data_IF_285237728835
#
_entry.id   IF_285237728835
#
_cell.length_a   1.000
_cell.length_b   1.000
_cell.length_c   1.000
_cell.angle_alpha   90.00
_cell.angle_beta   90.00
_cell.angle_gamma   90.00
#
_symmetry.space_group_name_H-M   'P 1'
#
loop_
_entity.id
_entity.type
_entity.pdbx_description
1 polymer ?
#
# COMPACT_ATOMS: atom_id res chain seq x y z
N UNK A 1 43.87 -37.67 -30.59
CA UNK A 1 43.17 -36.56 -31.24
C UNK A 1 42.19 -35.40 -30.73
N UNK A 2 42.99 -34.62 -30.09
CA UNK A 2 43.21 -32.97 -30.35
C UNK A 2 41.85 -32.21 -30.27
N UNK A 3 41.82 -31.56 -29.03
CA UNK A 3 41.18 -30.73 -28.90
C UNK A 3 41.80 -29.38 -29.78
N UNK A 4 40.95 -28.26 -29.94
CA UNK A 4 41.19 -27.11 -29.60
C UNK A 4 40.22 -26.23 -28.89
N UNK A 5 40.84 -25.15 -28.16
CA UNK A 5 39.98 -23.71 -28.05
C UNK A 5 39.67 -23.05 -29.04
N UNK A 6 38.58 -22.22 -29.23
CA UNK A 6 38.50 -20.94 -29.59
C UNK A 6 37.25 -20.61 -29.17
N UNK A 7 36.74 -19.55 -29.07
CA UNK A 7 37.07 -18.06 -29.06
C UNK A 7 36.32 -17.00 -28.48
N UNK A 8 36.68 -16.02 -27.28
CA UNK A 8 35.90 -15.02 -26.75
C UNK A 8 35.66 -14.16 -27.89
N UNK A 9 34.57 -13.57 -28.16
CA UNK A 9 33.95 -12.20 -28.87
C UNK A 9 33.05 -11.22 -28.03
N UNK A 10 34.37 -10.56 -27.36
CA UNK A 10 33.88 -9.13 -26.35
C UNK A 10 32.78 -8.83 -27.67
N UNK A 11 31.79 -8.17 -26.28
CA UNK A 11 30.64 -7.21 -27.26
C UNK A 11 30.93 -6.07 -26.34
N UNK A 12 31.89 -4.75 -26.85
CA UNK A 12 32.04 -3.58 -26.14
C UNK A 12 30.60 -2.79 -26.35
N UNK A 13 29.76 -2.82 -25.75
CA UNK A 13 28.51 -1.67 -25.91
C UNK A 13 29.18 -1.05 -24.42
N UNK A 14 29.80 0.23 -24.70
CA UNK A 14 30.16 1.67 -24.65
C UNK A 14 28.76 2.06 -24.67
N UNK A 15 27.63 2.23 -23.67
CA UNK A 15 26.45 3.34 -22.94
C UNK A 15 27.16 4.02 -22.50
N UNK A 16 27.45 5.31 -23.11
CA UNK A 16 27.43 6.69 -22.00
C UNK A 16 26.40 6.86 -21.83
N UNK A 17 25.67 6.16 -20.90
CA UNK A 17 24.14 7.14 -20.57
C UNK A 17 24.52 7.44 -19.26
N UNK A 18 24.08 9.13 -19.71
CA UNK A 18 23.94 9.95 -18.46
C UNK A 18 23.27 9.51 -17.04
N UNK A 19 23.97 9.72 -15.95
CA UNK A 19 22.66 9.18 -14.55
C UNK A 19 21.98 10.40 -14.51
N UNK A 20 20.99 10.70 -15.10
CA UNK A 20 19.38 10.93 -14.50
C UNK A 20 19.49 10.65 -12.92
N UNK A 21 20.06 11.28 -12.24
CA UNK A 21 19.72 11.22 -10.60
C UNK A 21 17.90 11.97 -10.87
N UNK A 22 17.16 10.67 -10.81
CA UNK A 22 15.87 10.92 -10.85
C UNK A 22 15.55 10.29 -9.80
N UNK A 23 15.21 11.22 -8.48
CA UNK A 23 14.64 10.97 -7.29
C UNK A 23 13.65 10.35 -7.19
N UNK A 24 13.57 8.97 -7.41
CA UNK A 24 12.68 7.84 -7.49
C UNK A 24 12.56 7.64 -6.07
N UNK A 25 11.81 8.48 -5.18
CA UNK A 25 10.77 7.97 -3.63
C UNK A 25 10.80 6.75 -4.13
N UNK A 26 11.92 5.61 -3.79
CA UNK A 26 11.89 4.05 -3.47
C UNK A 26 10.34 4.01 -2.41
N UNK A 27 9.11 3.87 -3.65
CA UNK A 27 8.03 2.87 -3.08
C UNK A 27 8.32 1.84 -1.77
N UNK A 28 8.88 2.08 -1.05
CA UNK A 28 9.44 0.63 -0.20
C UNK A 28 8.41 -0.44 -0.85
N UNK A 29 9.61 -1.70 -1.89
CA UNK A 29 8.70 -2.41 -1.99
C UNK A 29 7.51 -3.37 -0.99
N UNK A 30 6.20 -3.37 -0.96
CA UNK A 30 5.41 -3.67 -0.29
C UNK A 30 6.26 -5.14 0.46
N UNK A 31 6.27 -4.96 2.24
CA UNK A 31 7.32 -6.28 2.96
C UNK A 31 5.84 -7.20 2.38
N UNK A 32 6.71 -8.50 2.36
CA UNK A 32 6.29 -9.68 1.71
C UNK A 32 5.73 -9.82 3.24
N UNK A 33 4.32 -10.63 2.91
CA UNK A 33 3.30 -11.17 4.08
C UNK A 33 4.52 -11.87 5.38
N UNK A 34 3.77 -11.40 6.45
CA UNK A 34 4.73 -11.78 8.01
C UNK A 34 3.78 -13.12 8.32
N UNK A 35 4.47 -14.21 8.97
CA UNK A 35 3.79 -15.25 9.33
C UNK A 35 3.91 -15.01 10.67
N UNK A 36 2.52 -14.48 11.74
CA UNK A 36 2.58 -14.61 13.34
C UNK A 36 1.79 -16.11 13.45
N UNK A 37 2.54 -16.78 14.86
CA UNK A 37 2.05 -18.16 14.94
C UNK A 37 1.91 -17.84 16.32
N UNK A 38 0.75 -18.37 17.03
CA UNK A 38 -0.15 -18.38 17.96
C UNK A 38 -0.43 -19.80 18.67
N UNK A 39 -0.08 -19.90 19.46
CA UNK A 39 0.59 -21.24 20.39
C UNK A 39 -0.47 -20.90 21.90
N UNK A 40 -1.66 -21.36 22.00
CA UNK A 40 -2.57 -21.50 23.17
C UNK A 40 -3.19 -23.42 23.61
N UNK A 41 -3.57 -23.00 24.90
CA UNK A 41 -4.61 -24.16 24.95
C UNK A 41 -6.18 -24.36 24.82
N UNK A 42 -6.38 -25.42 24.13
CA UNK A 42 -8.01 -25.41 24.01
C UNK A 42 -8.56 -26.34 24.60
N UNK A 43 -9.74 -26.13 25.56
CA UNK A 43 -10.92 -27.20 26.18
C UNK A 43 -11.57 -27.08 25.67
N UNK A 44 -12.01 -28.27 25.71
CA UNK A 44 -13.34 -29.30 24.28
C UNK A 44 -14.09 -29.63 25.64
N UNK A 45 -15.29 -29.61 25.65
CA UNK A 45 -15.92 -30.46 26.20
C UNK A 45 -17.36 -31.53 25.41
N UNK A 46 -16.87 -32.58 25.65
CA UNK A 46 -17.71 -33.68 24.74
C UNK A 46 -19.05 -33.85 25.52
N UNK A 47 -19.93 -34.61 24.85
CA UNK A 47 -21.11 -34.93 25.39
C UNK A 47 -21.80 -36.03 24.83
N UNK A 48 -21.07 -37.44 25.64
CA UNK A 48 -21.38 -39.10 24.92
C UNK A 48 -23.06 -38.87 24.92
N UNK A 49 -23.23 -39.69 23.71
CA UNK A 49 -24.96 -39.93 23.87
C UNK A 49 -25.40 -40.98 24.86
N UNK A 50 -24.42 -41.86 25.51
CA UNK A 50 -24.36 -43.11 26.13
C UNK A 50 -23.27 -43.51 26.72
N UNK A 51 -23.76 -43.53 28.18
CA UNK A 51 -22.44 -43.79 29.51
C UNK A 51 -21.14 -43.01 29.17
N UNK A 52 -21.11 -41.98 29.92
CA UNK A 52 -21.00 -41.22 30.76
C UNK A 52 -21.65 -39.77 30.47
N UNK A 53 -21.30 -39.12 31.70
CA UNK A 53 -21.47 -37.49 31.65
C UNK A 53 -20.57 -36.82 30.58
N UNK A 54 -20.60 -35.50 30.89
CA UNK A 54 -19.93 -34.98 29.69
C UNK A 54 -18.47 -34.71 30.33
N UNK A 55 -17.20 -34.70 29.25
CA UNK A 55 -15.73 -35.09 29.38
C UNK A 55 -15.23 -33.67 29.56
N UNK A 56 -14.17 -33.39 29.75
CA UNK A 56 -13.23 -32.46 29.21
C UNK A 56 -11.97 -32.89 28.84
N UNK A 57 -11.30 -32.50 28.28
CA UNK A 57 -10.29 -32.66 27.10
C UNK A 57 -9.19 -31.12 26.76
N UNK A 58 -7.99 -30.88 26.78
CA UNK A 58 -7.01 -29.46 27.01
C UNK A 58 -6.41 -30.14 26.10
N UNK A 59 -6.03 -29.36 24.88
CA UNK A 59 -4.91 -29.50 24.26
C UNK A 59 -4.29 -28.30 23.30
N UNK A 60 -2.77 -28.34 23.43
CA UNK A 60 -2.25 -27.21 22.77
C UNK A 60 -2.26 -26.98 21.36
N UNK A 61 -2.89 -25.72 20.56
CA UNK A 61 -3.00 -26.14 19.41
C UNK A 61 -2.26 -24.23 19.33
N UNK A 62 -1.99 -24.53 18.05
CA UNK A 62 -1.24 -23.74 17.01
C UNK A 62 -1.96 -23.01 15.69
N UNK A 63 -2.27 -22.00 15.53
CA UNK A 63 -2.50 -21.03 14.34
C UNK A 63 -1.71 -20.47 13.95
N UNK A 64 -1.76 -20.37 13.08
CA UNK A 64 -0.94 -19.32 12.03
C UNK A 64 -1.42 -18.45 11.27
N UNK A 65 -1.29 -17.03 10.94
CA UNK A 65 -1.53 -16.47 10.64
C UNK A 65 -0.47 -15.38 9.10
N UNK A 66 -0.75 -15.33 8.46
CA UNK A 66 0.23 -15.15 7.30
C UNK A 66 -0.56 -13.25 6.84
N UNK A 67 -0.31 -12.35 6.83
CA UNK A 67 -0.71 -11.26 6.32
C UNK A 67 0.66 -10.58 6.11
N UNK A 68 0.14 -9.19 5.64
CA UNK A 68 0.86 -7.62 5.43
C UNK A 68 0.92 -7.56 6.33
N UNK A 69 2.57 -6.61 6.83
CA UNK A 69 2.48 -5.82 8.52
C UNK A 69 1.54 -4.26 8.54
N UNK A 70 1.65 -4.10 7.57
CA UNK A 70 1.30 -2.89 7.22
C UNK A 70 0.24 -2.98 5.91
N UNK A 71 -1.17 -2.41 5.96
CA UNK A 71 -2.01 -1.28 4.77
C UNK A 71 -2.24 -0.24 4.81
N UNK A 72 -2.70 0.61 3.78
CA UNK A 72 -2.87 2.12 3.68
C UNK A 72 -4.70 1.64 3.74
N UNK A 73 -5.41 2.70 4.37
CA UNK A 73 -6.64 2.73 4.25
C UNK A 73 -7.05 2.32 2.86
N UNK A 74 -8.55 1.54 2.80
CA UNK A 74 -8.92 1.50 1.58
C UNK A 74 -8.16 0.71 0.63
N UNK A 75 -7.10 -0.16 1.37
CA UNK A 75 -6.86 -1.11 0.54
C UNK A 75 -7.18 -2.58 0.90
N UNK A 76 -7.14 -3.02 -0.60
CA UNK A 76 -7.58 -4.62 -0.45
C UNK A 76 -6.38 -5.53 0.12
N UNK A 77 -6.30 -6.58 0.82
CA UNK A 77 -5.16 -7.19 1.38
C UNK A 77 -5.55 -9.05 2.09
N UNK A 78 -4.56 -10.20 1.78
CA UNK A 78 -5.16 -11.10 1.71
C UNK A 78 -4.47 -11.57 3.38
N UNK A 79 -5.43 -12.06 3.82
CA UNK A 79 -5.10 -13.38 5.53
C UNK A 79 -4.94 -14.66 5.00
N UNK A 80 -4.09 -15.19 5.29
CA UNK A 80 -4.17 -16.87 5.46
C UNK A 80 -3.62 -16.76 6.43
N UNK A 81 -4.73 -18.12 6.62
CA UNK A 81 -5.01 -18.56 8.06
C UNK A 81 -5.04 -20.22 7.86
N UNK A 82 -3.83 -20.75 8.92
CA UNK A 82 -3.99 -22.34 8.63
C UNK A 82 -3.65 -22.73 10.31
N UNK A 83 -5.07 -23.19 10.37
CA UNK A 83 -5.58 -23.62 12.10
C UNK A 83 -4.21 -24.87 12.48
N UNK A 84 -3.77 -25.78 11.77
CA UNK A 84 -2.87 -26.52 12.18
C UNK A 84 -3.64 -27.98 11.70
N UNK A 85 -2.81 -28.95 12.90
CA UNK A 85 -3.05 -30.48 13.26
C UNK A 85 -3.48 -30.39 14.23
N UNK A 86 -4.14 -31.13 14.17
CA UNK A 86 -4.39 -31.72 15.87
C UNK A 86 -4.48 -33.17 16.04
N UNK A 87 -3.82 -33.53 16.83
CA UNK A 87 -4.19 -35.37 17.06
C UNK A 87 -5.12 -35.47 18.10
N UNK A 88 -6.10 -36.43 17.51
CA UNK A 88 -7.35 -37.20 18.01
C UNK A 88 -7.04 -38.58 18.95
N UNK A 89 -6.86 -39.02 19.55
CA UNK A 89 -6.42 -40.06 20.22
C UNK A 89 -7.83 -40.75 19.53
N UNK A 90 -7.32 -42.20 18.79
CA UNK A 90 -8.32 -43.78 18.52
C UNK A 90 -8.70 -44.49 19.51
N UNK A 91 -8.45 -44.15 20.95
CA UNK A 91 -9.00 -44.63 21.96
C UNK A 91 -9.56 -43.87 22.84
N UNK A 92 -10.81 -43.66 23.56
CA UNK A 92 -10.81 -42.75 24.63
C UNK A 92 -11.91 -43.79 25.49
N UNK A 93 -11.56 -43.59 26.64
CA UNK A 93 -12.16 -44.48 27.77
C UNK A 93 -13.02 -46.24 27.45
N UNK A 94 -12.04 -46.76 26.86
CA UNK A 94 -12.33 -47.89 26.26
C UNK A 94 -13.14 -47.54 24.92
N UNK A 95 -13.48 -46.83 24.18
CA UNK A 95 -13.99 -46.75 23.16
C UNK A 95 -13.19 -46.46 21.69
N UNK A 96 -13.48 -46.92 20.60
CA UNK A 96 -12.59 -46.49 19.10
C UNK A 96 -13.32 -45.85 18.35
N UNK A 97 -12.61 -44.85 17.95
CA UNK A 97 -13.06 -43.69 17.08
C UNK A 97 -13.21 -44.59 15.58
N UNK A 98 -14.20 -44.05 15.68
CA UNK A 98 -14.41 -44.68 13.41
C UNK A 98 -14.44 -42.95 12.95
N UNK A 99 -14.67 -42.34 13.02
CA UNK A 99 -14.96 -40.76 12.56
C UNK A 99 -15.29 -39.81 13.01
N UNK A 100 -14.79 -38.66 12.85
CA UNK A 100 -14.69 -37.32 13.30
C UNK A 100 -15.40 -36.67 12.12
N UNK A 101 -16.64 -35.79 12.12
CA UNK A 101 -17.31 -35.26 11.49
C UNK A 101 -17.95 -34.23 11.89
N UNK A 102 -18.63 -33.35 10.98
CA UNK A 102 -18.98 -31.90 11.41
C UNK A 102 -17.94 -30.81 11.79
N UNK A 103 -16.83 -30.59 11.36
CA UNK A 103 -16.11 -29.37 12.31
C UNK A 103 -16.61 -28.50 11.47
N UNK A 104 -16.73 -27.71 12.51
CA UNK A 104 -16.80 -26.01 12.08
C UNK A 104 -15.44 -24.64 12.99
N UNK A 105 -15.21 -24.20 11.55
CA UNK A 105 -14.21 -23.42 12.41
C UNK A 105 -14.70 -22.07 12.16
N UNK A 106 -15.06 -20.94 13.12
CA UNK A 106 -16.23 -20.11 13.34
C UNK A 106 -14.77 -18.32 13.50
N UNK A 107 -14.69 -17.46 12.98
CA UNK A 107 -14.14 -16.48 12.89
C UNK A 107 -14.80 -15.20 12.78
N UNK A 108 -14.70 -13.95 13.75
CA UNK A 108 -15.42 -12.68 13.77
C UNK A 108 -14.63 -12.11 12.16
N UNK A 109 -15.29 -11.33 11.82
CA UNK A 109 -14.52 -10.44 10.60
C UNK A 109 -13.79 -9.20 11.34
N UNK A 110 -12.84 -9.08 11.21
CA UNK A 110 -11.68 -8.43 11.52
C UNK A 110 -12.59 -7.14 12.06
N UNK A 111 -12.44 -6.13 13.16
CA UNK A 111 -12.79 -4.90 13.11
C UNK A 111 -12.33 -3.95 12.57
N UNK A 112 -12.67 -2.74 11.94
CA UNK A 112 -11.92 -2.20 11.31
C UNK A 112 -11.24 -2.26 9.81
N UNK A 113 -11.94 -3.57 9.12
CA UNK A 113 -12.00 -3.76 8.08
C UNK A 113 -13.55 -4.17 7.44
N UNK A 114 -13.78 -4.52 6.10
CA UNK A 114 -14.32 -4.94 5.00
C UNK A 114 -14.31 -6.09 4.30
N UNK A 115 -15.17 -7.27 4.86
CA UNK A 115 -15.05 -8.39 3.96
C UNK A 115 -15.34 -8.23 2.68
N UNK A 116 -14.28 -8.57 1.73
CA UNK A 116 -14.19 -8.92 0.24
C UNK A 116 -14.88 -10.01 -0.10
N UNK A 117 -14.25 -11.34 0.03
CA UNK A 117 -14.07 -12.89 -0.14
C UNK A 117 -13.31 -13.63 1.03
N UNK A 118 -13.24 -14.72 0.52
CA UNK A 118 -13.12 -16.01 0.99
C UNK A 118 -12.57 -17.16 0.36
N UNK A 119 -11.64 -17.86 0.86
CA UNK A 119 -11.56 -19.38 -0.33
C UNK A 119 -10.88 -20.06 0.76
N UNK A 120 -10.76 -21.77 -0.02
CA UNK A 120 -10.09 -22.41 0.61
C UNK A 120 -8.52 -22.70 0.25
N UNK A 121 -7.43 -22.50 1.12
CA UNK A 121 -5.91 -22.47 0.15
C UNK A 121 -5.87 -23.91 0.39
N UNK A 122 -6.12 -24.80 1.03
CA UNK A 122 -5.53 -25.90 1.64
C UNK A 122 -6.88 -26.84 2.14
N UNK A 123 -7.04 -27.52 1.25
CA UNK A 123 -8.41 -28.81 2.06
C UNK A 123 -8.07 -29.18 3.59
N UNK A 124 -7.00 -29.92 3.57
CA UNK A 124 -6.31 -30.47 4.88
C UNK A 124 -6.78 -31.63 4.65
N UNK A 125 -6.77 -32.00 5.52
CA UNK A 125 -6.97 -33.98 4.98
C UNK A 125 -8.64 -35.04 5.44
N UNK A 126 -9.56 -33.63 5.71
CA UNK A 126 -10.71 -34.13 6.12
C UNK A 126 -11.89 -34.89 4.47
N UNK A 127 -11.20 -35.64 4.22
CA UNK A 127 -11.73 -35.88 2.78
C UNK A 127 -12.61 -36.96 2.55
N UNK A 128 -13.45 -37.38 3.73
CA UNK A 128 -14.09 -38.41 4.02
C UNK A 128 -15.54 -38.16 3.83
N UNK A 129 -15.77 -36.68 4.03
CA UNK A 129 -17.23 -35.77 3.68
C UNK A 129 -17.47 -34.99 2.74
N UNK A 130 -18.13 -33.87 3.00
CA UNK A 130 -18.07 -32.67 1.81
C UNK A 130 -17.12 -32.03 2.13
N UNK A 131 -16.62 -31.46 0.52
CA UNK A 131 -16.12 -30.14 0.60
C UNK A 131 -15.71 -29.31 1.38
N UNK A 132 -14.30 -28.89 1.99
CA UNK A 132 -14.16 -27.26 2.48
C UNK A 132 -14.53 -26.33 2.09
N UNK A 133 -15.03 -25.57 2.35
CA UNK A 133 -15.77 -24.36 2.12
C UNK A 133 -16.07 -23.06 2.99
N UNK A 134 -16.17 -21.93 2.96
CA UNK A 134 -15.73 -20.54 3.68
C UNK A 134 -17.08 -20.16 3.04
N UNK A 135 -18.07 -19.27 4.29
CA UNK A 135 -19.07 -18.79 4.14
C UNK A 135 -19.35 -17.80 5.06
N UNK A 136 -20.07 -16.72 5.01
CA UNK A 136 -20.49 -15.81 5.66
C UNK A 136 -21.88 -16.26 6.61
N UNK A 137 -21.81 -15.97 7.95
CA UNK A 137 -23.03 -16.62 8.61
C UNK A 137 -23.49 -15.72 9.59
N UNK A 138 -24.53 -15.70 10.29
CA UNK A 138 -24.86 -14.30 11.49
C UNK A 138 -24.72 -15.71 12.68
N UNK A 139 -24.95 -14.57 13.80
CA UNK A 139 -24.73 -14.90 14.93
C UNK A 139 -25.49 -16.59 15.40
N UNK A 140 -26.36 -16.91 14.36
CA UNK A 140 -27.21 -18.02 14.66
C UNK A 140 -26.82 -19.27 13.62
N UNK A 141 -25.59 -18.59 12.98
CA UNK A 141 -25.28 -19.79 11.64
C UNK A 141 -25.37 -19.66 10.45
N UNK A 142 -26.78 -18.76 10.10
CA UNK A 142 -27.54 -18.74 9.01
C UNK A 142 -26.92 -17.99 7.98
N UNK A 143 -26.79 -18.63 6.63
CA UNK A 143 -25.67 -17.81 5.48
C UNK A 143 -26.42 -16.57 5.60
N UNK A 144 -26.12 -15.32 5.77
CA UNK A 144 -25.97 -14.24 5.58
C UNK A 144 -24.95 -13.09 5.02
N UNK A 145 -25.34 -12.50 3.94
CA UNK A 145 -24.16 -11.42 3.45
C UNK A 145 -23.98 -10.36 3.76
N UNK A 146 -25.14 -10.00 5.39
CA UNK A 146 -24.66 -9.34 6.47
C UNK A 146 -23.99 -9.70 7.57
N UNK A 147 -24.10 -10.79 7.79
CA UNK A 147 -23.31 -11.90 9.26
C UNK A 147 -22.20 -11.21 9.21
N UNK A 148 -21.16 -11.52 10.64
CA UNK A 148 -20.11 -11.48 10.90
C UNK A 148 -18.99 -12.11 10.81
N UNK A 149 -19.61 -13.51 10.92
CA UNK A 149 -18.69 -14.28 11.35
C UNK A 149 -18.32 -15.38 9.67
N UNK A 150 -17.23 -15.64 9.92
CA UNK A 150 -16.52 -16.58 8.75
C UNK A 150 -16.91 -18.25 9.10
N UNK A 151 -17.42 -18.69 8.45
CA UNK A 151 -17.53 -19.84 8.94
C UNK A 151 -16.47 -20.73 7.55
N UNK A 152 -15.64 -21.67 7.90
CA UNK A 152 -14.99 -22.88 7.88
C UNK A 152 -16.15 -24.37 8.24
N UNK A 153 -16.60 -25.13 7.01
CA UNK A 153 -17.02 -26.34 7.22
C UNK A 153 -17.33 -26.99 5.79
N UNK A 154 -17.82 -28.00 5.60
CA UNK A 154 -18.46 -28.77 4.81
C UNK A 154 -20.00 -28.35 4.79
N UNK A 155 -20.76 -27.45 3.52
CA UNK A 155 -22.08 -27.57 3.42
C UNK A 155 -22.91 -26.88 4.30
N UNK A 156 -21.96 -26.12 5.44
CA UNK A 156 -22.29 -25.42 6.45
C UNK A 156 -23.22 -26.54 7.40
N UNK A 157 -22.84 -27.53 7.89
CA UNK A 157 -23.16 -29.04 8.47
C UNK A 157 -22.71 -28.96 9.60
N UNK A 158 -22.92 -28.41 10.69
CA UNK A 158 -22.43 -28.45 11.84
C UNK A 158 -23.18 -29.34 12.91
N UNK A 159 -22.39 -29.51 14.22
CA UNK A 159 -23.65 -29.97 15.52
C UNK A 159 -24.68 -29.29 15.97
N UNK A 160 -24.67 -27.74 15.78
CA UNK A 160 -25.27 -26.84 16.46
C UNK A 160 -24.83 -25.47 15.34
N UNK A 161 -25.68 -24.68 16.27
CA UNK A 161 -25.73 -22.84 15.39
C UNK A 161 -25.64 -23.22 14.02
N UNK A 162 -26.48 -23.68 13.05
CA UNK A 162 -27.07 -23.63 12.48
C UNK A 162 -28.14 -24.33 11.58
N UNK A 163 -28.22 -24.23 10.44
CA UNK A 163 -29.69 -24.75 9.58
C UNK A 163 -29.51 -26.35 9.91
N UNK A 164 -28.69 -26.56 9.42
CA UNK A 164 -28.16 -28.10 8.94
C UNK A 164 -27.15 -28.65 9.99
N UNK A 165 -27.66 -28.62 11.27
CA UNK A 165 -27.20 -29.47 12.74
C UNK A 165 -28.01 -30.65 13.09
N UNK A 166 -27.03 -31.28 13.48
CA UNK A 166 -27.42 -32.58 13.82
C UNK A 166 -26.16 -33.12 15.08
N UNK A 167 -26.39 -33.80 15.83
CA UNK A 167 -25.29 -34.37 17.29
C UNK A 167 -25.37 -36.07 17.47
N UNK A 168 -26.06 -36.62 16.19
CA UNK A 168 -25.94 -38.05 16.18
C UNK A 168 -26.05 -38.39 14.74
N UNK A 169 -25.58 -37.67 13.31
CA UNK A 169 -25.82 -38.33 12.18
C UNK A 169 -24.44 -37.46 11.42
N UNK A 170 -23.91 -38.27 11.07
CA UNK A 170 -22.50 -37.70 10.00
C UNK A 170 -23.04 -36.43 9.15
N UNK A 171 -22.29 -35.77 8.29
CA UNK A 171 -22.59 -34.66 7.86
C UNK A 171 -20.91 -33.70 8.06
N UNK A 172 -20.85 -32.78 6.56
CA UNK A 172 -20.27 -31.77 6.40
C UNK A 172 -18.73 -32.84 5.93
N UNK A 173 -17.42 -31.85 6.65
CA UNK A 173 -15.91 -32.13 6.54
C UNK A 173 -15.96 -33.48 7.71
N UNK A 174 -15.04 -34.17 7.13
CA UNK A 174 -14.60 -35.81 8.05
C UNK A 174 -13.63 -36.31 7.70
N UNK A 175 -13.67 -37.18 8.48
CA UNK A 175 -11.86 -37.58 8.51
C UNK A 175 -12.65 -39.29 8.98
N UNK A 176 -12.06 -40.39 8.55
CA UNK A 176 -12.55 -41.64 9.45
C UNK A 176 -11.13 -41.54 9.98
N UNK A 177 -11.15 -42.35 11.36
CA UNK A 177 -9.82 -42.72 12.24
C UNK A 177 -8.97 -43.22 11.55
N UNK A 178 -7.42 -42.46 11.74
CA UNK A 178 -6.26 -43.47 10.84
C UNK A 178 -6.00 -44.67 11.64
N UNK A 179 -4.81 -45.36 10.97
CA UNK A 179 -4.19 -46.46 11.33
C UNK A 179 -3.10 -45.68 13.33
N UNK A 180 -3.31 -46.93 13.71
CA UNK A 180 -2.43 -46.15 14.84
C UNK A 180 -3.27 -45.87 16.74
N UNK A 181 -2.54 -44.96 16.67
CA UNK A 181 -3.20 -44.77 18.25
C UNK A 181 -4.00 -43.55 18.10
N UNK A 182 -3.24 -42.58 17.32
CA UNK A 182 -3.99 -41.35 16.98
C UNK A 182 -4.58 -41.23 15.87
N UNK A 183 -5.43 -40.48 15.19
CA UNK A 183 -6.16 -39.64 13.93
C UNK A 183 -5.51 -38.22 14.28
N UNK A 184 -4.71 -37.87 13.13
CA UNK A 184 -3.59 -36.86 12.58
C UNK A 184 -5.48 -35.74 11.60
N UNK A 185 -5.90 -34.81 12.50
CA UNK A 185 -6.56 -33.87 11.68
C UNK A 185 -5.92 -32.59 11.23
N UNK A 186 -5.65 -32.69 9.88
CA UNK A 186 -5.44 -30.89 9.44
C UNK A 186 -6.37 -30.47 8.82
N UNK A 187 -6.54 -29.22 9.53
CA UNK A 187 -7.94 -28.81 9.35
C UNK A 187 -7.90 -27.58 7.93
N UNK A 188 -8.91 -27.14 7.16
CA UNK A 188 -8.83 -26.62 5.98
C UNK A 188 -7.56 -24.98 6.43
N UNK A 189 -7.26 -24.72 5.45
CA UNK A 189 -6.23 -23.46 5.56
C UNK A 189 -7.29 -22.39 4.49
N UNK A 190 -7.50 -21.86 5.08
CA UNK A 190 -8.22 -20.56 4.16
C UNK A 190 -7.56 -19.04 4.12
N UNK A 191 -7.95 -18.51 3.15
CA UNK A 191 -7.45 -17.27 2.66
C UNK A 191 -8.98 -16.52 3.08
N UNK A 192 -8.55 -15.43 3.44
CA UNK A 192 -9.59 -14.23 3.41
C UNK A 192 -8.88 -12.72 3.01
N UNK A 193 -9.53 -12.10 2.24
CA UNK A 193 -9.45 -10.83 1.90
C UNK A 193 -10.60 -9.64 2.21
N UNK A 194 -9.82 -8.76 2.55
CA UNK A 194 -9.96 -7.73 3.70
C UNK A 194 -10.14 -6.46 2.93
N UNK A 195 -10.77 -5.39 3.21
CA UNK A 195 -10.51 -3.65 2.36
C UNK A 195 -10.18 -3.36 4.09
N UNK A 196 -8.94 -2.71 4.26
CA UNK A 196 -9.08 -1.87 5.66
C UNK A 196 -10.23 -0.69 5.57
N UNK A 197 -10.43 -0.25 6.52
CA UNK A 197 -11.41 1.06 6.70
C UNK A 197 -10.66 2.58 6.80
N UNK A 198 -9.96 2.30 8.06
CA UNK A 198 -9.48 3.84 8.46
C UNK A 198 -7.99 3.49 9.49
N UNK A 199 -7.39 4.41 9.57
CA UNK A 199 -6.53 3.75 10.33
C UNK A 199 -6.50 3.80 11.77
N UNK A 200 -5.89 2.64 12.22
CA UNK A 200 -6.05 1.54 13.43
C UNK A 200 -4.74 0.66 13.42
N UNK A 201 -5.60 -0.50 13.78
CA UNK A 201 -5.02 -1.79 13.68
C UNK A 201 -6.29 -2.78 13.25
N UNK A 202 -5.87 -3.85 12.64
CA UNK A 202 -6.74 -5.25 12.50
C UNK A 202 -6.22 -6.28 12.67
N UNK A 203 -7.25 -7.12 13.24
CA UNK A 203 -6.89 -8.38 14.45
C UNK A 203 -7.97 -9.23 14.15
N UNK A 204 -7.26 -10.37 13.51
CA UNK A 204 -7.72 -11.76 13.49
C UNK A 204 -7.75 -12.05 14.90
N UNK A 205 -9.05 -13.13 14.95
CA UNK A 205 -9.66 -12.90 16.50
C UNK A 205 -10.07 -14.97 16.02
N UNK A 206 -10.24 -15.42 16.82
CA UNK A 206 -10.80 -16.63 17.04
C UNK A 206 -12.60 -16.19 17.45
N UNK A 207 -13.85 -16.56 17.06
CA UNK A 207 -15.55 -16.38 17.86
C UNK A 207 -15.10 -16.46 18.99
N UNK A 208 -15.24 -15.87 19.96
CA UNK A 208 -15.19 -15.64 21.28
C UNK A 208 -16.22 -14.97 22.13
N UNK A 209 -17.00 -13.72 21.35
CA UNK A 209 -17.80 -12.95 21.89
C UNK A 209 -19.40 -13.61 22.17
N UNK A 210 -20.05 -12.87 22.94
CA UNK A 210 -21.24 -13.61 23.25
C UNK A 210 -21.60 -15.07 23.88
N UNK A 211 -22.16 -15.73 23.36
CA UNK A 211 -22.91 -16.93 23.51
C UNK A 211 -21.65 -18.12 23.27
N UNK A 212 -20.45 -17.75 22.11
CA UNK A 212 -19.51 -18.25 21.67
C UNK A 212 -18.17 -17.93 22.84
N UNK A 213 -18.41 -17.41 23.51
CA UNK A 213 -17.49 -17.13 25.12
C UNK A 213 -17.73 -17.91 26.18
N UNK A 214 -19.01 -18.79 26.56
CA UNK A 214 -19.25 -19.97 26.97
C UNK A 214 -18.82 -20.95 27.12
N UNK A 215 -18.68 -21.78 28.19
CA UNK A 215 -17.78 -23.24 27.96
C UNK A 215 -19.01 -24.17 27.51
N UNK A 216 -18.85 -25.00 26.58
CA UNK A 216 -19.77 -25.78 26.29
C UNK A 216 -20.69 -25.61 25.23
N UNK A 217 -20.92 -24.32 24.42
CA UNK A 217 -21.99 -23.31 23.38
C UNK A 217 -21.97 -24.17 22.29
N UNK A 218 -22.93 -24.16 21.50
CA UNK A 218 -23.19 -24.62 19.95
C UNK A 218 -22.60 -23.36 18.85
N UNK A 219 -22.48 -21.97 20.03
CA UNK A 219 -21.34 -21.08 19.34
C UNK A 219 -20.42 -20.93 19.31
N UNK A 220 -19.38 -22.04 20.05
CA UNK A 220 -18.02 -21.80 20.10
C UNK A 220 -17.24 -22.04 18.86
N UNK A 221 -16.32 -21.32 18.67
CA UNK A 221 -15.34 -21.42 17.36
C UNK A 221 -14.76 -22.34 17.23
N UNK A 222 -14.70 -23.74 17.55
CA UNK A 222 -14.66 -25.12 16.93
C UNK A 222 -15.96 -26.24 17.96
N UNK A 223 -16.19 -26.60 17.04
CA UNK A 223 -16.91 -28.00 16.96
C UNK A 223 -16.99 -28.88 16.20
N UNK A 224 -17.38 -30.16 16.54
CA UNK A 224 -16.92 -31.27 15.93
C UNK A 224 -17.76 -32.39 16.45
N UNK A 225 -18.27 -33.44 15.34
CA UNK A 225 -18.52 -35.02 15.73
C UNK A 225 -17.93 -36.20 15.91
N UNK A 226 -17.13 -36.78 16.66
CA UNK A 226 -16.86 -37.84 16.80
C UNK A 226 -18.29 -38.92 17.05
N UNK A 227 -18.07 -40.22 16.08
CA UNK A 227 -18.41 -41.22 16.36
C UNK A 227 -17.56 -42.16 16.65
N UNK A 228 -18.00 -42.91 17.58
CA UNK A 228 -17.02 -44.03 18.64
C UNK A 228 -17.38 -45.07 18.56
N UNK A 229 -17.28 -46.41 18.73
CA UNK A 229 -17.78 -47.61 19.17
C UNK A 229 -17.20 -47.88 20.15
N UNK A 230 -17.79 -48.97 20.89
CA UNK A 230 -17.55 -49.50 22.30
C UNK A 230 -17.93 -50.84 22.43
N UNK A 231 -16.63 -51.84 22.90
CA UNK A 231 -16.54 -53.14 22.67
C UNK A 231 -17.89 -53.87 23.28
N UNK A 232 -18.49 -53.38 23.73
CA UNK A 232 -20.14 -54.26 24.26
C UNK A 232 -20.59 -54.05 23.19
N UNK A 233 -20.95 -53.71 22.07
CA UNK A 233 -21.67 -52.66 20.93
C UNK A 233 -22.43 -51.74 20.60
N UNK A 234 -22.80 -50.90 20.33
CA UNK A 234 -23.43 -49.83 19.82
C UNK A 234 -22.62 -48.55 19.71
N UNK A 235 -22.79 -47.62 18.70
CA UNK A 235 -22.64 -46.23 18.12
C UNK A 235 -22.54 -45.23 19.56
N UNK A 236 -21.67 -44.76 19.85
CA UNK A 236 -21.63 -43.44 20.41
C UNK A 236 -21.24 -42.15 20.21
N UNK A 237 -22.28 -41.68 19.87
CA UNK A 237 -21.90 -39.82 19.75
C UNK A 237 -21.46 -38.74 20.55
N UNK A 238 -20.28 -38.13 20.06
CA UNK A 238 -19.65 -37.32 21.60
C UNK A 238 -19.71 -35.90 20.72
N UNK A 239 -20.95 -34.90 20.79
CA UNK A 239 -20.79 -33.94 20.02
C UNK A 239 -19.50 -32.91 21.21
N UNK A 240 -18.74 -32.24 20.14
CA UNK A 240 -17.75 -31.41 21.16
C UNK A 240 -17.47 -30.42 21.02
N UNK A 241 -17.88 -29.41 21.94
CA UNK A 241 -17.36 -27.88 21.44
C UNK A 241 -16.29 -27.60 22.46
N UNK A 242 -15.60 -26.88 21.73
CA UNK A 242 -14.28 -26.06 22.18
C UNK A 242 -13.80 -24.83 22.44
N UNK A 243 -13.42 -23.79 23.39
CA UNK A 243 -13.21 -22.55 23.89
C UNK A 243 -11.43 -22.56 24.08
N UNK A 244 -10.96 -21.29 24.16
CA UNK A 244 -9.86 -21.13 24.07
C UNK A 244 -9.11 -20.88 25.00
N UNK A 245 -9.10 -21.69 26.05
CA UNK A 245 -9.14 -22.38 27.60
C UNK A 245 -8.18 -22.88 28.09
N UNK A 246 -7.26 -22.96 29.81
CA UNK A 246 -6.22 -23.91 30.02
C UNK A 246 -6.94 -24.84 30.87
N UNK A 247 -8.71 -24.60 31.10
CA UNK A 247 -8.91 -26.46 31.53
C UNK A 247 -10.62 -25.92 31.66
N UNK A 248 -11.29 -26.33 31.97
CA UNK A 248 -12.65 -26.50 32.26
C UNK A 248 -12.41 -25.75 33.24
N UNK A 249 -13.66 -24.62 33.92
CA UNK A 249 -14.27 -23.82 33.98
C UNK A 249 -13.14 -22.41 34.70
N UNK A 250 -11.79 -22.52 34.10
CA UNK A 250 -10.94 -21.59 33.40
C UNK A 250 -11.59 -20.16 32.50
N UNK A 251 -11.28 -19.31 32.82
CA UNK A 251 -11.03 -17.94 32.05
C UNK A 251 -11.01 -18.35 30.41
N UNK A 252 -11.20 -17.72 29.69
CA UNK A 252 -10.57 -17.36 27.86
C UNK A 252 -9.04 -16.85 28.30
N UNK A 253 -8.23 -17.58 27.43
CA UNK A 253 -7.17 -17.61 27.73
C UNK A 253 -6.77 -17.00 26.15
N UNK A 254 -5.06 -16.91 26.16
CA UNK A 254 -5.00 -16.04 24.76
C UNK A 254 -4.79 -16.21 23.76
N UNK A 255 -5.78 -17.36 23.27
CA UNK A 255 -6.52 -17.99 22.20
C UNK A 255 -7.80 -17.32 21.77
N UNK A 256 -8.28 -16.84 22.88
CA UNK A 256 -9.40 -15.72 22.60
C UNK A 256 -9.04 -14.08 22.37
N UNK A 257 -7.49 -13.79 22.28
CA UNK A 257 -6.75 -12.83 21.25
C UNK A 257 -6.51 -12.42 20.24
N UNK A 258 -5.68 -11.83 19.60
CA UNK A 258 -5.55 -11.62 18.44
C UNK A 258 -4.47 -12.44 18.05
N UNK A 259 -4.85 -13.23 16.92
CA UNK A 259 -4.38 -14.01 16.03
C UNK A 259 -2.19 -13.21 15.72
N UNK A 260 -3.12 -12.38 15.14
CA UNK A 260 -2.14 -11.41 14.57
C UNK A 260 -2.70 -9.82 14.85
N UNK A 261 -1.70 -8.69 14.02
CA UNK A 261 -2.19 -7.38 14.40
C UNK A 261 -1.19 -7.22 13.20
N UNK A 262 -2.35 -5.83 11.87
CA UNK A 262 -2.10 -5.93 10.86
C UNK A 262 -1.87 -4.06 11.37
N UNK A 263 -1.25 -3.26 10.90
CA UNK A 263 -1.22 -1.92 11.22
C UNK A 263 -1.79 -1.65 9.98
N UNK A 264 -3.22 -0.61 9.78
CA UNK A 264 -3.28 0.12 9.12
C UNK A 264 -3.11 1.70 9.13
N UNK A 265 -1.71 2.37 8.44
CA UNK A 265 -1.75 3.62 7.79
C UNK A 265 -2.57 4.60 8.02
N UNK A 266 -1.84 5.68 7.94
CA UNK A 266 -2.70 6.81 8.12
C UNK A 266 -3.42 6.87 6.54
N UNK A 267 -4.74 7.46 6.47
CA UNK A 267 -5.42 7.96 5.38
C UNK A 267 -4.48 9.00 4.65
N UNK A 268 -4.20 8.83 3.14
CA UNK A 268 -3.37 10.08 2.95
C UNK A 268 -4.99 10.65 1.71
N UNK A 269 -4.90 12.15 2.10
CA UNK A 269 -5.67 12.84 1.44
C UNK A 269 -5.69 13.31 -0.45
N UNK A 270 -6.26 13.33 -0.69
CA UNK A 270 -5.80 14.69 -2.60
C UNK A 270 -5.67 15.78 -2.25
N UNK A 271 -4.52 16.40 -3.23
CA UNK A 271 -4.34 17.39 -2.96
C UNK A 271 -4.75 18.13 -4.27
N UNK A 272 -4.60 19.46 -4.37
CA UNK A 272 -5.17 19.95 -5.86
C UNK A 272 -4.03 21.25 -5.44
N UNK A 273 -3.45 21.15 -6.84
CA UNK A 273 -2.13 22.26 -6.64
C UNK A 273 -2.90 23.42 -7.75
N UNK A 274 -2.51 24.43 -7.59
CA UNK A 274 -2.98 25.68 -8.25
C UNK A 274 -1.58 26.28 -8.73
N UNK A 275 -1.52 27.29 -10.02
CA UNK A 275 -0.10 28.06 -9.78
C UNK A 275 -0.86 29.09 -10.80
N UNK A 276 -0.23 30.35 -9.71
CA UNK A 276 -0.35 32.05 -10.46
C UNK A 276 0.83 32.36 -10.55
N UNK A 277 1.34 32.99 -11.90
CA UNK A 277 2.33 32.90 -12.84
C UNK A 277 1.95 34.45 -13.24
N UNK A 278 2.68 35.37 -14.00
CA UNK A 278 2.89 36.36 -14.57
C UNK A 278 2.30 35.89 -16.08
N UNK A 279 1.24 36.88 -16.74
CA UNK A 279 1.02 36.41 -18.12
C UNK A 279 2.02 36.76 -19.29
N UNK A 280 3.34 37.94 -18.62
CA UNK A 280 4.26 38.33 -19.66
C UNK A 280 5.62 38.89 -18.24
N UNK A 281 6.28 38.62 -18.88
CA UNK A 281 7.98 38.82 -18.32
C UNK A 281 8.87 39.39 -18.89
N UNK A 282 9.95 40.65 -18.78
CA UNK A 282 11.17 40.56 -19.44
C UNK A 282 12.38 39.95 -18.86
N UNK A 283 13.08 39.73 -19.98
CA UNK A 283 14.06 39.00 -19.92
C UNK A 283 15.11 39.93 -19.19
N UNK A 284 15.81 38.82 -18.15
CA UNK A 284 16.68 39.39 -16.95
C UNK A 284 15.89 39.89 -15.97
N UNK A 285 14.66 39.69 -15.64
CA UNK A 285 13.63 40.77 -14.63
C UNK A 285 13.43 39.53 -14.05
N UNK A 286 13.44 39.64 -12.73
CA UNK A 286 12.44 38.94 -12.02
C UNK A 286 11.43 38.89 -11.67
N UNK A 287 10.17 37.62 -11.50
CA UNK A 287 9.11 37.38 -11.64
C UNK A 287 8.94 36.26 -10.06
N UNK A 288 7.81 36.80 -9.47
CA UNK A 288 7.46 35.47 -8.32
C UNK A 288 6.36 34.68 -9.55
N UNK A 289 6.65 33.42 -9.08
CA UNK A 289 6.15 32.19 -9.27
C UNK A 289 5.45 31.65 -7.79
N UNK A 290 4.13 31.63 -8.01
CA UNK A 290 3.53 30.90 -6.59
C UNK A 290 2.52 30.14 -6.59
N UNK A 291 2.79 28.50 -6.46
CA UNK A 291 2.43 27.60 -6.21
C UNK A 291 1.14 27.68 -4.87
N UNK A 292 0.03 27.19 -4.91
CA UNK A 292 -0.90 27.12 -4.19
C UNK A 292 -1.76 25.50 -3.78
N UNK A 293 -1.29 24.60 -2.80
CA UNK A 293 -1.77 23.45 -2.58
C UNK A 293 -2.66 23.54 -1.73
N UNK A 294 -4.11 23.25 -1.63
CA UNK A 294 -5.12 22.84 -0.71
C UNK A 294 -5.16 21.29 -0.31
N UNK A 295 -5.80 20.77 0.87
CA UNK A 295 -5.76 21.70 2.17
C UNK A 295 -4.53 22.84 2.28
N UNK A 296 -4.32 23.82 2.76
CA UNK A 296 -3.42 24.58 3.53
C UNK A 296 -2.37 23.88 4.44
N UNK A 297 -3.50 22.84 5.41
CA UNK A 297 -2.21 22.06 6.38
C UNK A 297 -1.30 21.25 5.72
N UNK A 298 -1.29 21.18 4.19
CA UNK A 298 -0.61 20.44 3.69
C UNK A 298 0.78 20.31 3.84
N UNK A 299 1.97 19.65 3.71
CA UNK A 299 3.43 19.99 3.98
C UNK A 299 4.13 19.45 2.83
N UNK A 300 5.45 19.73 3.10
CA UNK A 300 6.69 19.15 1.66
C UNK A 300 6.62 19.96 0.67
N UNK A 301 6.98 19.56 -0.44
CA UNK A 301 7.62 20.67 -1.22
C UNK A 301 7.20 20.96 -2.87
N UNK A 302 6.88 22.10 -3.42
CA UNK A 302 6.90 22.75 -4.98
C UNK A 302 7.93 22.61 -5.71
N UNK A 303 8.19 21.72 -6.61
CA UNK A 303 9.30 22.23 -7.82
C UNK A 303 8.30 22.55 -8.76
N UNK A 304 8.73 23.61 -9.53
CA UNK A 304 8.62 24.67 -10.17
C UNK A 304 9.23 24.39 -11.62
N UNK A 305 8.39 24.17 -12.89
CA UNK A 305 8.86 23.60 -14.13
C UNK A 305 8.94 24.46 -15.12
N UNK A 306 9.85 24.84 -16.45
CA UNK A 306 9.36 25.20 -17.76
C UNK A 306 9.73 24.04 -18.02
N UNK A 307 8.05 23.25 -18.80
CA UNK A 307 8.43 22.47 -19.96
C UNK A 307 8.64 21.20 -18.68
N UNK A 308 9.91 20.21 -19.17
CA UNK A 308 10.46 19.02 -18.45
C UNK A 308 11.39 20.09 -17.35
N UNK A 309 11.74 21.23 -17.74
CA UNK A 309 13.20 21.86 -16.94
C UNK A 309 12.79 21.77 -15.46
N UNK A 310 13.55 21.26 -14.31
CA UNK A 310 13.34 22.23 -13.20
C UNK A 310 13.62 23.61 -13.13
N UNK A 311 12.97 24.58 -12.49
CA UNK A 311 13.07 26.20 -12.13
C UNK A 311 13.52 25.98 -10.84
N UNK A 312 14.98 26.28 -10.72
CA UNK A 312 15.59 26.05 -8.91
C UNK A 312 15.05 24.90 -8.83
N UNK A 313 15.08 25.14 -7.22
CA UNK A 313 15.29 23.91 -6.29
C UNK A 313 13.75 23.91 -5.86
N UNK A 314 13.46 22.84 -5.44
CA UNK A 314 12.06 22.57 -4.55
C UNK A 314 12.30 23.73 -3.36
N UNK A 315 10.71 24.06 -3.59
CA UNK A 315 10.26 24.93 -2.46
C UNK A 315 9.19 24.29 -1.50
N UNK A 316 9.58 24.41 -0.24
CA UNK A 316 8.51 24.04 1.13
C UNK A 316 7.20 24.58 1.14
N UNK A 317 5.94 24.18 0.99
CA UNK A 317 4.73 24.55 1.46
C UNK A 317 4.94 24.76 2.83
N UNK A 318 4.57 25.79 2.70
CA UNK A 318 4.13 26.81 4.13
C UNK A 318 2.70 27.43 3.88
N UNK A 319 1.95 27.01 4.89
CA UNK A 319 0.11 27.28 5.16
C UNK A 319 -0.46 27.50 3.60
N UNK A 320 -0.04 26.17 2.71
CA UNK A 320 -0.91 26.00 1.32
C UNK A 320 0.03 26.86 0.20
N UNK A 321 0.86 27.17 0.71
CA UNK A 321 1.65 28.25 -0.54
C UNK A 321 3.36 27.93 -0.56
N UNK A 322 3.87 28.04 -1.71
CA UNK A 322 4.97 27.74 -2.00
C UNK A 322 5.56 28.84 -2.96
N UNK A 323 5.91 30.28 -2.97
CA UNK A 323 6.84 31.21 -3.97
C UNK A 323 8.27 30.79 -4.51
N UNK A 324 8.38 30.99 -5.34
CA UNK A 324 10.08 30.98 -5.96
C UNK A 324 10.48 32.37 -6.91
N UNK A 325 11.39 32.98 -6.50
CA UNK A 325 11.43 33.69 -7.26
C UNK A 325 12.38 33.29 -8.59
N UNK A 326 11.88 33.82 -9.86
CA UNK A 326 12.77 33.10 -11.10
C UNK A 326 12.86 34.68 -11.99
N UNK A 327 14.31 34.65 -12.94
CA UNK A 327 14.83 35.17 -14.14
C UNK A 327 14.62 34.30 -14.93
N UNK A 328 13.57 34.70 -15.78
CA UNK A 328 13.45 34.05 -17.62
C UNK A 328 14.68 34.95 -18.10
N UNK A 329 15.83 33.77 -18.66
CA UNK A 329 16.88 34.21 -19.47
C UNK A 329 16.85 34.51 -20.93
N UNK A 330 15.92 33.97 -21.69
CA UNK A 330 15.47 33.84 -23.04
C UNK A 330 14.22 34.17 -23.13
N UNK A 331 13.88 34.78 -24.48
CA UNK A 331 12.83 35.53 -24.77
C UNK A 331 11.99 33.95 -25.57
N UNK A 332 10.74 34.00 -25.56
CA UNK A 332 9.72 33.67 -25.89
C UNK A 332 8.35 32.91 -24.57
N UNK A 333 8.14 31.76 -25.17
CA UNK A 333 6.82 31.41 -24.31
C UNK A 333 7.08 30.44 -23.56
N UNK A 334 6.87 30.31 -22.39
CA UNK A 334 7.62 29.19 -21.13
C UNK A 334 6.26 28.85 -20.18
N UNK A 335 6.02 27.48 -20.89
CA UNK A 335 5.06 26.83 -20.43
C UNK A 335 5.17 25.97 -18.77
N UNK A 336 5.36 27.38 -17.68
CA UNK A 336 5.06 26.78 -16.03
C UNK A 336 4.35 25.94 -15.73
N UNK A 337 4.67 25.09 -15.01
CA UNK A 337 3.90 23.96 -14.12
C UNK A 337 4.87 23.65 -12.52
N UNK A 338 3.73 23.49 -11.49
CA UNK A 338 4.26 23.63 -10.14
C UNK A 338 3.70 21.69 -9.39
N UNK A 339 4.52 21.12 -9.19
CA UNK A 339 4.98 19.84 -8.89
C UNK A 339 4.99 19.77 -7.43
N UNK A 340 3.60 19.56 -6.50
CA UNK A 340 3.73 19.02 -5.32
C UNK A 340 3.88 17.64 -5.29
N UNK A 341 5.20 17.44 -4.12
CA UNK A 341 5.79 16.42 -4.09
C UNK A 341 4.62 15.08 -3.16
N UNK A 342 3.57 15.75 -2.73
CA UNK A 342 3.12 15.02 -1.37
C UNK A 342 3.69 15.13 -0.22
N UNK A 343 3.21 14.84 0.85
CA UNK A 343 3.63 14.12 2.24
C UNK A 343 3.38 13.20 2.77
N UNK A 344 3.25 12.89 4.26
CA UNK A 344 2.70 11.37 5.14
C UNK A 344 1.60 11.22 4.87
N UNK A 345 0.59 12.77 4.70
CA UNK A 345 -0.60 12.16 4.76
C UNK A 345 -1.47 13.29 3.33
N UNK A 346 -0.75 13.57 2.71
CA UNK A 346 -1.09 13.97 1.71
C UNK A 346 -0.70 13.82 0.11
N UNK A 347 -1.43 13.05 -1.05
CA UNK A 347 -0.96 12.79 -2.17
C UNK A 347 -0.60 13.94 -3.24
N UNK A 348 0.92 13.82 -4.02
CA UNK A 348 1.28 14.17 -5.16
C UNK A 348 0.27 14.78 -5.54
N UNK A 349 0.30 16.03 -6.28
CA UNK A 349 -0.23 16.82 -7.49
C UNK A 349 0.29 17.67 -8.38
N UNK A 350 -0.11 17.85 -9.40
CA UNK A 350 0.63 19.12 -10.56
C UNK A 350 -0.60 19.84 -10.81
N UNK A 351 0.16 21.02 -11.12
CA UNK A 351 -0.99 22.94 -11.94
C UNK A 351 -1.44 22.30 -12.79
N UNK A 352 -2.55 22.60 -13.70
CA UNK A 352 -2.42 22.83 -14.89
C UNK A 352 -0.92 23.80 -15.48
N UNK A 353 -0.63 23.77 -16.69
CA UNK A 353 0.69 24.53 -17.31
C UNK A 353 -0.56 26.08 -17.52
N UNK A 354 0.54 26.89 -16.98
CA UNK A 354 0.68 28.47 -17.07
C UNK A 354 1.65 29.15 -18.05
N UNK A 355 1.33 29.70 -19.22
CA UNK A 355 2.57 30.39 -19.80
C UNK A 355 2.78 31.55 -19.74
N UNK A 356 4.04 31.72 -19.27
CA UNK A 356 4.47 33.16 -19.36
C UNK A 356 5.31 33.67 -20.25
N UNK A 357 5.10 34.21 -21.22
CA UNK A 357 5.98 35.28 -22.19
C UNK A 357 6.80 36.30 -21.76
N UNK A 358 8.16 36.00 -22.38
CA UNK A 358 9.16 36.90 -22.21
C UNK A 358 9.95 37.85 -22.95
N UNK A 359 10.06 38.75 -23.18
CA UNK A 359 9.91 39.40 -24.16
C UNK A 359 11.76 40.66 -23.86
N UNK A 360 12.47 40.71 -24.53
CA UNK A 360 13.46 42.14 -24.37
C UNK A 360 12.63 43.31 -24.58
N UNK A 361 13.67 44.11 -23.55
CA UNK A 361 13.81 45.67 -23.65
C UNK A 361 14.17 45.76 -25.60
N UNK A 362 12.96 47.01 -25.83
CA UNK A 362 13.38 47.76 -27.70
C UNK A 362 15.30 47.85 -27.15
N UNK A 363 16.21 47.40 -27.70
CA UNK A 363 17.20 48.06 -28.21
C UNK A 363 17.15 49.74 -28.86
N UNK A 364 17.56 50.78 -27.83
CA UNK A 364 17.39 52.00 -28.30
C UNK A 364 18.86 52.40 -29.08
N UNK A 365 19.11 52.48 -30.30
CA UNK A 365 20.14 53.20 -31.01
C UNK A 365 20.19 54.29 -31.38
N UNK A 366 20.65 55.40 -30.79
CA UNK A 366 20.69 56.59 -31.43
C UNK A 366 21.53 56.52 -33.11
N UNK A 367 20.42 57.20 -33.98
CA UNK A 367 20.73 57.37 -34.83
C UNK A 367 21.34 58.93 -35.80
N UNK A 368 22.24 59.06 -36.15
CA UNK A 368 22.42 60.45 -37.12
C UNK A 368 22.53 60.12 -38.35
N UNK A 369 21.81 61.71 -39.09
CA UNK A 369 20.98 61.76 -40.58
C UNK A 369 21.95 62.86 -41.07
N UNK A 370 22.84 62.53 -41.77
CA UNK A 370 23.43 63.19 -42.48
C UNK A 370 23.04 63.69 -44.11
N UNK A 371 23.18 65.17 -44.30
CA UNK A 371 21.83 65.27 -45.90
C UNK A 371 23.36 65.67 -46.50
N UNK A 372 23.24 65.23 -47.84
CA UNK A 372 24.43 65.48 -48.71
C UNK A 372 23.75 66.10 -49.95
N UNK A 373 23.99 67.35 -50.04
CA UNK A 373 23.16 68.16 -51.13
C UNK A 373 24.52 68.78 -52.16
N UNK A 374 23.93 68.58 -53.19
CA UNK A 374 25.40 69.34 -54.27
C UNK A 374 25.19 71.03 -54.63
N UNK A 375 26.49 71.88 -53.95
CA UNK A 375 27.11 72.72 -53.87
C UNK A 375 26.62 74.03 -54.65
N UNK A 376 25.93 74.00 -55.47
CA UNK A 376 25.21 74.72 -56.95
C UNK A 376 23.97 73.82 -57.00
N UNK A 377 23.03 74.76 -57.61
CA UNK A 377 21.68 74.10 -58.48
C UNK A 377 21.50 74.80 -59.36
N UNK A 378 20.91 74.91 -60.62
CA UNK A 378 20.35 76.24 -62.01
C UNK A 378 18.58 76.37 -61.28
N UNK A 379 17.97 76.85 -61.51
CA UNK A 379 16.68 77.48 -61.77
C UNK A 379 15.94 76.02 -62.42
N UNK A 380 14.64 74.88 -62.00
CA UNK A 380 14.06 74.11 -62.94
C UNK A 380 14.90 73.17 -63.79
N UNK A 381 15.78 72.93 -62.82
CA UNK A 381 16.30 71.65 -63.20
C UNK A 381 16.43 70.40 -61.76
N UNK A 382 16.42 69.55 -62.15
CA UNK A 382 16.22 68.39 -61.12
C UNK A 382 17.48 68.32 -60.01
N UNK A 383 17.54 68.14 -58.91
CA UNK A 383 18.63 67.82 -58.05
C UNK A 383 18.81 66.46 -57.20
N UNK A 384 19.71 65.93 -57.17
CA UNK A 384 19.46 64.93 -56.04
C UNK A 384 20.15 65.43 -54.80
N UNK A 385 19.22 65.03 -53.88
CA UNK A 385 19.35 64.92 -52.52
C UNK A 385 19.46 63.80 -51.47
N UNK A 386 20.90 63.41 -50.84
CA UNK A 386 21.06 62.07 -50.36
C UNK A 386 21.40 62.08 -49.09
N UNK A 387 20.26 61.49 -48.82
CA UNK A 387 20.31 61.97 -47.19
C UNK A 387 20.67 60.45 -46.88
N UNK A 388 21.50 60.08 -45.32
CA UNK A 388 22.64 58.97 -45.17
C UNK A 388 22.08 58.96 -43.92
N UNK A 389 21.31 57.68 -43.49
CA UNK A 389 21.01 57.49 -41.88
C UNK A 389 22.36 56.33 -41.60
N UNK A 390 23.12 56.61 -40.16
CA UNK A 390 23.99 55.60 -39.40
C UNK A 390 23.76 55.99 -38.18
N UNK A 391 23.91 54.96 -37.31
CA UNK A 391 24.01 54.24 -36.18
C UNK A 391 25.17 55.51 -35.44
N UNK A 392 24.72 56.26 -34.52
CA UNK A 392 25.60 57.46 -33.62
C UNK A 392 27.27 56.51 -33.41
N UNK A 393 28.37 57.03 -34.21
CA UNK A 393 29.33 56.65 -33.24
C UNK A 393 30.04 56.98 -31.94
N UNK A 394 30.19 56.42 -31.25
CA UNK A 394 30.69 56.68 -29.47
C UNK A 394 31.77 57.76 -30.05
N UNK A 395 31.59 58.92 -28.96
CA UNK A 395 32.95 60.05 -29.05
C UNK A 395 34.15 59.46 -29.01
N UNK A 396 34.92 59.70 -29.60
CA UNK A 396 36.38 58.99 -29.52
C UNK A 396 36.79 59.35 -28.03
N UNK A 397 38.00 58.82 -27.67
CA UNK A 397 38.37 59.07 -26.29
C UNK A 397 39.62 60.63 -26.34
N UNK A 398 39.22 61.35 -25.84
CA UNK A 398 40.23 62.90 -26.12
C UNK A 398 42.02 62.25 -25.85
N UNK A 399 42.46 62.13 -26.51
CA UNK A 399 44.46 62.28 -26.09
C UNK A 399 44.42 63.71 -25.26
N UNK A 400 44.78 63.58 -23.89
CA UNK A 400 45.62 64.52 -23.35
C UNK A 400 46.99 64.92 -23.93
N UNK A 401 47.00 66.17 -24.13
CA UNK A 401 48.02 67.08 -24.26
C UNK A 401 49.48 66.14 -23.82
N UNK A 402 50.84 66.46 -24.66
CA UNK A 402 51.82 65.95 -24.64
C UNK A 402 52.69 66.71 -23.99
N UNK A 403 53.32 66.43 -22.95
CA UNK A 403 54.12 67.19 -21.92
C UNK A 403 55.30 67.73 -22.69
N UNK A 404 56.22 68.75 -22.69
CA UNK A 404 57.45 69.10 -23.20
C UNK A 404 58.69 68.60 -22.13
N UNK A 405 59.86 68.95 -22.85
CA UNK A 405 60.50 67.84 -22.45
C UNK A 405 61.55 68.88 -21.78
N UNK A 406 62.68 68.71 -20.78
CA UNK A 406 63.98 69.77 -20.35
C UNK A 406 64.00 68.85 -18.90
N UNK A 407 65.08 68.60 -18.20
CA UNK A 407 66.17 68.35 -18.39
C UNK A 407 67.37 67.85 -16.99
N UNK A 408 68.24 67.01 -17.36
CA UNK A 408 68.82 66.35 -16.36
C UNK A 408 69.64 67.79 -15.54
N UNK A 409 69.95 67.07 -14.73
CA UNK A 409 70.99 67.53 -13.38
C UNK A 409 71.59 66.18 -12.71
N UNK A 410 72.83 66.96 -12.02
CA UNK A 410 73.88 65.51 -12.06
C UNK A 410 73.62 64.97 -10.21
N UNK A 411 74.08 64.02 -9.97
CA UNK A 411 74.53 63.19 -8.69
C UNK A 411 75.04 63.84 -7.69
N UNK A 412 75.24 63.49 -6.95
CA UNK A 412 75.83 62.52 -5.82
C UNK A 412 74.53 61.64 -5.71
#
# INVERSE_FOLDING_TARGET
MSAPLLRVTSLTALIVGAAAVGGFSASAAPAGPITTTSTFQVTCKAVPSAWSGPTSGTKPTTVKVSAPPTVAPGEAFDLEIDPGTVQIPNSVSGASLGKMSRPKIDIPIPANSEFVSAAIADPGNMTAGAAASVIRVDESGNPSPAGQILRVSGDNVTIGNGPSSSTNSHGGLAINAQSGDTTSVAFPKFRITLKAIASGTIEPKLRTAGAAGQYGSPESFLTFLPQVSHWLGGTIWAPTYCSPRDAEGSALNAGAGPLATITVGSAVSDTTTTLNVPATAKAGTAVDLTATVAPAAATGTVQFKDGATNIGNAVPVNNGTATLKHTFATNGAHPVTAVYSGDATNKPSTSAAATVTVSADPVIVDTTTTLTVPATAKTGTAVDLIATVAPRAPPAPSSSRAAPPTSAAPSP
#
